data_IF_631789304414
#
_entry.id   IF_631789304414
#
_cell.length_a   1.000
_cell.length_b   1.000
_cell.length_c   1.000
_cell.angle_alpha   90.00
_cell.angle_beta   90.00
_cell.angle_gamma   90.00
#
_symmetry.space_group_name_H-M   'P 1'
#
loop_
_entity.id
_entity.type
_entity.pdbx_description
1 polymer ?
#
# COMPACT_ATOMS: atom_id res chain seq x y z
N UNK A 1 65.53 -20.79 29.17
CA UNK A 1 65.29 -21.98 29.71
C UNK A 1 63.39 -21.07 30.00
N UNK A 2 62.81 -20.73 29.48
CA UNK A 2 61.19 -20.66 30.52
C UNK A 2 60.50 -20.55 28.92
N UNK A 3 59.85 -21.46 28.62
CA UNK A 3 58.75 -21.63 27.87
C UNK A 3 57.50 -21.07 29.04
N UNK A 4 56.44 -20.28 28.78
CA UNK A 4 55.40 -19.79 29.63
C UNK A 4 54.03 -20.03 28.85
N UNK A 5 53.77 -20.92 28.27
CA UNK A 5 52.22 -20.75 27.29
C UNK A 5 51.05 -20.01 28.27
N UNK A 6 50.46 -19.08 27.08
CA UNK A 6 49.81 -18.23 28.03
C UNK A 6 48.23 -18.59 27.25
N UNK A 7 47.76 -19.70 28.16
CA UNK A 7 46.57 -20.47 27.67
C UNK A 7 45.44 -18.92 27.86
N UNK A 8 45.19 -18.54 26.26
CA UNK A 8 43.94 -18.34 26.23
C UNK A 8 42.79 -18.85 26.43
N UNK A 9 42.41 -18.53 27.59
CA UNK A 9 40.93 -18.78 28.41
C UNK A 9 40.10 -18.08 26.86
N UNK A 10 38.75 -19.17 26.48
CA UNK A 10 37.66 -18.68 25.66
C UNK A 10 36.89 -17.36 26.78
N UNK A 11 37.07 -16.48 25.99
CA UNK A 11 36.39 -15.47 26.26
C UNK A 11 35.02 -15.01 25.99
N UNK A 12 34.10 -16.07 27.28
CA UNK A 12 32.55 -16.21 26.97
C UNK A 12 31.79 -15.02 26.31
N UNK A 13 31.02 -15.36 25.10
CA UNK A 13 30.23 -13.96 24.98
C UNK A 13 29.44 -13.82 25.72
N UNK A 14 29.32 -12.10 25.89
CA UNK A 14 28.80 -11.55 26.81
C UNK A 14 26.98 -12.22 26.59
N UNK A 15 26.40 -12.27 27.91
CA UNK A 15 24.83 -12.40 28.32
C UNK A 15 24.21 -10.62 27.49
N UNK A 16 24.49 -9.91 27.38
CA UNK A 16 23.93 -8.69 27.29
C UNK A 16 23.57 -8.65 25.54
N UNK A 17 24.68 -9.39 24.43
CA UNK A 17 23.40 -9.61 22.96
C UNK A 17 22.15 -10.34 23.38
N UNK A 18 21.95 -11.56 23.89
CA UNK A 18 21.12 -11.82 24.06
C UNK A 18 19.76 -11.27 24.77
N UNK A 19 20.21 -10.28 25.78
CA UNK A 19 18.82 -9.79 26.56
C UNK A 19 18.98 -8.85 25.52
N UNK A 20 19.66 -7.82 24.58
CA UNK A 20 19.21 -7.24 24.13
C UNK A 20 18.67 -7.71 21.92
N UNK A 21 18.67 -8.93 22.17
CA UNK A 21 17.54 -9.57 20.98
C UNK A 21 16.58 -9.35 21.88
N UNK A 22 16.30 -10.25 22.64
CA UNK A 22 15.13 -10.54 23.29
C UNK A 22 14.00 -9.32 23.61
N UNK A 23 14.55 -8.11 23.96
CA UNK A 23 13.71 -7.05 24.43
C UNK A 23 13.76 -6.35 22.56
N UNK A 24 13.98 -6.44 21.54
CA UNK A 24 13.95 -6.49 20.50
C UNK A 24 12.95 -7.18 20.06
N UNK A 25 12.47 -8.42 19.96
CA UNK A 25 11.59 -9.13 19.62
C UNK A 25 10.61 -8.83 20.23
N UNK A 26 10.31 -8.87 22.17
CA UNK A 26 9.74 -8.38 22.92
C UNK A 26 8.93 -7.51 22.17
N UNK A 27 9.71 -6.08 21.75
CA UNK A 27 8.89 -4.74 21.50
C UNK A 27 8.77 -5.19 19.77
N UNK A 28 8.55 -6.14 19.15
CA UNK A 28 7.69 -6.37 17.51
C UNK A 28 6.59 -7.20 18.07
N UNK A 29 6.62 -8.16 18.76
CA UNK A 29 5.93 -8.70 19.57
C UNK A 29 4.40 -7.90 19.97
N UNK A 30 4.84 -7.40 20.93
CA UNK A 30 3.51 -6.22 21.54
C UNK A 30 3.16 -5.18 20.39
N UNK A 31 4.20 -4.95 19.61
CA UNK A 31 3.93 -3.78 18.58
C UNK A 31 2.96 -4.41 17.71
N UNK A 32 2.84 -5.65 17.60
CA UNK A 32 2.03 -6.49 16.25
C UNK A 32 1.13 -7.00 17.40
N UNK A 33 0.57 -7.04 18.55
CA UNK A 33 -0.07 -7.54 18.96
C UNK A 33 -1.34 -6.33 19.40
N UNK A 34 -0.44 -5.15 19.78
CA UNK A 34 -1.10 -3.95 19.79
C UNK A 34 -1.92 -3.62 18.18
N UNK A 35 -1.41 -3.63 17.07
CA UNK A 35 -1.62 -2.86 15.46
C UNK A 35 -3.12 -4.14 15.58
N UNK A 36 -2.61 -5.15 15.98
CA UNK A 36 -4.14 -6.42 15.11
C UNK A 36 -4.88 -5.67 16.85
N UNK A 37 -5.08 -5.79 17.54
CA UNK A 37 -5.79 -5.49 18.72
C UNK A 37 -6.62 -4.18 18.72
N UNK A 38 -5.93 -3.16 18.01
CA UNK A 38 -6.44 -1.95 17.65
C UNK A 38 -7.17 -2.17 16.05
N UNK A 39 -6.99 -2.43 15.34
CA UNK A 39 -7.56 -2.90 13.80
C UNK A 39 -8.24 -4.19 13.82
N UNK A 40 -8.85 -4.95 14.73
CA UNK A 40 -9.62 -5.85 15.11
C UNK A 40 -10.87 -5.60 14.43
N UNK A 41 -11.46 -4.40 14.14
CA UNK A 41 -12.47 -4.06 13.38
C UNK A 41 -12.22 -4.01 11.79
N UNK A 42 -11.12 -4.22 11.37
CA UNK A 42 -10.92 -4.41 10.18
C UNK A 42 -10.98 -5.97 9.41
N UNK A 43 -11.07 -7.16 10.36
CA UNK A 43 -11.55 -8.48 9.92
C UNK A 43 -12.72 -7.94 9.98
N UNK A 44 -14.04 -6.95 10.27
CA UNK A 44 -15.20 -7.09 10.13
C UNK A 44 -15.61 -6.24 8.55
N UNK A 45 -14.29 -6.14 8.26
CA UNK A 45 -14.92 -5.06 6.45
C UNK A 45 -15.10 -6.16 5.87
N UNK A 46 -15.15 -5.41 4.28
CA UNK A 46 -15.02 -6.42 2.88
C UNK A 46 -14.31 -5.40 2.09
N UNK A 47 -14.68 -6.42 0.90
CA UNK A 47 -13.78 -5.95 -0.31
C UNK A 47 -14.79 -5.04 -0.55
N UNK A 48 -14.04 -3.56 -1.29
CA UNK A 48 -14.35 -2.83 -2.09
C UNK A 48 -14.21 -3.05 -3.55
N UNK A 49 -14.42 -1.69 -4.38
CA UNK A 49 -14.61 -1.91 -5.77
C UNK A 49 -13.24 -2.79 -6.84
N UNK A 50 -12.32 -2.31 -6.03
CA UNK A 50 -10.89 -2.17 -6.86
C UNK A 50 -10.26 -3.66 -6.45
N UNK A 51 -10.42 -4.02 -5.14
CA UNK A 51 -10.35 -5.21 -4.94
C UNK A 51 -10.97 -6.49 -5.90
N UNK A 52 -12.21 -6.15 -5.73
CA UNK A 52 -13.28 -6.73 -6.78
C UNK A 52 -12.78 -7.48 -8.46
N UNK A 53 -12.90 -5.85 -8.49
CA UNK A 53 -12.49 -5.03 -10.25
C UNK A 53 -10.90 -6.53 -10.31
N UNK A 54 -9.75 -6.23 -9.12
CA UNK A 54 -8.74 -6.63 -9.57
C UNK A 54 -8.70 -8.54 -9.41
N UNK A 55 -9.32 -8.96 -8.43
CA UNK A 55 -9.55 -10.47 -8.11
C UNK A 55 -10.20 -11.13 -9.34
N UNK A 56 -11.07 -10.51 -10.33
CA UNK A 56 -12.17 -10.96 -10.98
C UNK A 56 -11.39 -11.33 -12.13
N UNK A 57 -10.36 -10.70 -12.66
CA UNK A 57 -9.16 -11.85 -13.53
C UNK A 57 -7.61 -11.94 -13.24
N UNK A 58 -7.14 -11.39 -11.98
CA UNK A 58 -5.76 -11.64 -11.70
C UNK A 58 -5.18 -13.07 -11.89
N UNK A 59 -6.51 -14.29 -11.37
CA UNK A 59 -6.49 -15.57 -11.42
C UNK A 59 -6.37 -16.12 -12.30
N UNK A 60 -6.92 -15.86 -13.44
CA UNK A 60 -6.97 -16.43 -14.94
C UNK A 60 -5.55 -15.90 -16.03
N UNK A 61 -4.64 -15.16 -15.37
CA UNK A 61 -3.39 -14.92 -15.89
C UNK A 61 -2.74 -16.19 -15.44
N UNK A 62 -1.73 -16.12 -16.29
CA UNK A 62 -0.25 -17.62 -16.31
C UNK A 62 0.19 -16.92 -15.45
N UNK A 63 1.17 -17.55 -14.45
CA UNK A 63 2.25 -17.13 -13.81
C UNK A 63 3.48 -17.39 -14.65
N UNK A 64 3.40 -17.79 -15.82
CA UNK A 64 4.10 -17.10 -17.05
C UNK A 64 4.42 -15.51 -17.12
N UNK A 65 3.19 -15.27 -17.79
CA UNK A 65 2.99 -14.22 -18.31
C UNK A 65 3.23 -12.71 -17.04
N UNK A 66 3.23 -13.70 -15.46
CA UNK A 66 3.77 -12.28 -14.85
C UNK A 66 5.02 -12.26 -14.50
N UNK A 67 5.79 -13.53 -14.61
CA UNK A 67 7.14 -13.68 -14.66
C UNK A 67 7.80 -12.75 -15.62
N UNK A 68 7.20 -12.98 -17.01
CA UNK A 68 7.50 -12.21 -17.71
C UNK A 68 8.03 -10.55 -18.12
N UNK A 69 6.25 -10.48 -17.71
CA UNK A 69 6.07 -9.06 -17.39
C UNK A 69 6.89 -8.32 -15.97
N UNK A 70 7.18 -9.07 -14.85
CA UNK A 70 8.24 -9.14 -13.96
C UNK A 70 9.40 -8.30 -14.65
N UNK A 71 10.09 -9.27 -15.59
CA UNK A 71 11.37 -8.94 -15.95
C UNK A 71 11.26 -8.20 -17.11
N UNK A 72 10.19 -7.68 -17.79
CA UNK A 72 9.92 -6.99 -19.14
C UNK A 72 10.68 -5.61 -18.66
N UNK A 73 11.95 -4.92 -19.27
CA UNK A 73 12.16 -3.90 -19.28
C UNK A 73 11.34 -2.49 -19.32
N UNK A 74 9.83 -3.02 -20.56
CA UNK A 74 8.99 -2.43 -20.72
C UNK A 74 7.95 -2.07 -19.99
N UNK A 75 6.80 -0.44 -20.20
CA UNK A 75 5.85 -0.24 -19.72
C UNK A 75 4.65 -1.17 -19.56
N UNK A 76 4.02 -1.48 -18.81
CA UNK A 76 2.66 -2.59 -18.74
C UNK A 76 1.61 -1.18 -18.94
N UNK A 77 0.88 -1.49 -19.81
CA UNK A 77 -0.29 -0.90 -19.85
C UNK A 77 -1.36 -1.01 -18.69
N UNK A 78 -2.43 -0.32 -18.51
CA UNK A 78 -3.59 -0.88 -18.19
C UNK A 78 -3.36 -0.55 -16.61
N UNK A 79 -2.38 -0.19 -15.73
CA UNK A 79 -2.05 -0.11 -14.78
C UNK A 79 -1.83 -1.58 -14.02
N UNK A 80 -0.98 -2.46 -15.24
CA UNK A 80 -0.64 -3.53 -14.83
C UNK A 80 1.19 -3.86 -14.04
N UNK A 81 0.59 -4.01 -12.81
CA UNK A 81 1.89 -4.06 -11.65
C UNK A 81 2.13 -5.47 -11.65
N UNK A 82 3.27 -6.30 -12.06
CA UNK A 82 2.96 -7.61 -12.07
C UNK A 82 3.36 -8.16 -10.98
N UNK A 83 3.76 -7.72 -9.57
CA UNK A 83 4.60 -7.89 -8.63
C UNK A 83 3.37 -7.80 -7.52
N UNK A 84 2.42 -6.91 -7.55
CA UNK A 84 1.17 -6.75 -7.12
C UNK A 84 -0.01 -7.39 -7.39
N UNK A 85 -0.09 -7.72 -8.46
CA UNK A 85 -1.26 -8.53 -9.20
C UNK A 85 -1.00 -9.96 -9.05
N UNK A 86 0.91 -10.01 -8.90
CA UNK A 86 1.00 -11.98 -8.28
C UNK A 86 0.31 -11.67 -7.07
N UNK A 87 0.61 -10.80 -6.64
CA UNK A 87 0.35 -11.37 -4.83
C UNK A 87 -1.20 -11.85 -5.02
N UNK A 88 -2.10 -10.57 -5.45
CA UNK A 88 -3.53 -10.73 -5.75
C UNK A 88 -3.94 -12.00 -6.24
N UNK A 89 -3.39 -12.52 -6.91
CA UNK A 89 -3.43 -13.87 -7.90
C UNK A 89 -3.54 -15.45 -6.84
N UNK A 90 -2.53 -14.97 -5.88
CA UNK A 90 -2.02 -15.98 -5.29
C UNK A 90 -3.00 -15.90 -4.38
N UNK A 91 -3.23 -14.96 -3.81
CA UNK A 91 -4.27 -14.61 -2.53
C UNK A 91 -5.67 -14.78 -2.78
N UNK A 92 -5.86 -14.71 -3.97
CA UNK A 92 -7.77 -15.34 -4.46
C UNK A 92 -7.64 -16.79 -4.79
N UNK A 93 -6.70 -16.95 -5.18
CA UNK A 93 -6.62 -18.82 -5.20
C UNK A 93 -6.66 -19.82 -4.23
N UNK A 94 -5.84 -18.90 -2.78
CA UNK A 94 -5.62 -19.34 -1.72
C UNK A 94 -6.93 -18.91 -0.73
N UNK A 95 -7.34 -18.09 -0.86
CA UNK A 95 -8.24 -17.38 -0.04
C UNK A 95 -9.71 -17.48 -0.43
N UNK A 96 -10.37 -17.30 -1.49
CA UNK A 96 -10.93 -17.35 -2.16
C UNK A 96 -11.60 -15.90 -2.16
N UNK A 97 -13.24 -15.80 -1.68
CA UNK A 97 -13.35 -14.34 -0.88
C UNK A 97 -13.53 -14.33 0.48
N UNK A 98 -12.55 -14.91 1.56
CA UNK A 98 -12.44 -14.90 2.66
C UNK A 98 -11.71 -13.66 3.02
N UNK A 99 -11.91 -12.61 3.09
CA UNK A 99 -11.90 -10.84 3.19
C UNK A 99 -10.87 -10.56 4.51
N UNK A 100 -11.37 -11.98 5.30
CA UNK A 100 -10.22 -11.23 6.63
C UNK A 100 -8.60 -11.99 5.99
N UNK A 101 -8.45 -13.10 5.75
CA UNK A 101 -7.33 -13.10 5.52
C UNK A 101 -6.37 -12.65 4.59
N UNK A 102 -7.37 -11.68 3.61
CA UNK A 102 -6.41 -10.90 2.99
C UNK A 102 -5.91 -9.70 3.81
N UNK A 103 -7.00 -9.15 4.66
CA UNK A 103 -6.54 -8.05 5.81
C UNK A 103 -5.60 -8.26 6.73
N UNK A 104 -5.37 -9.82 7.38
CA UNK A 104 -3.97 -10.70 7.97
C UNK A 104 -2.69 -10.15 7.29
N UNK A 105 -2.85 -10.99 6.01
CA UNK A 105 -1.75 -10.97 4.71
C UNK A 105 -1.23 -9.44 4.76
N UNK A 106 -1.99 -8.81 4.36
CA UNK A 106 -1.79 -6.99 4.29
C UNK A 106 -1.50 -6.19 5.87
N UNK A 107 -1.88 -6.78 6.96
CA UNK A 107 -1.15 -6.18 8.52
C UNK A 107 -0.35 -7.23 8.67
N UNK A 108 0.37 -8.25 8.00
CA UNK A 108 1.75 -8.45 8.02
C UNK A 108 2.22 -7.73 7.03
N UNK A 109 2.16 -7.63 5.90
CA UNK A 109 3.42 -6.90 5.34
C UNK A 109 3.17 -4.95 5.86
N UNK A 110 2.24 -4.24 6.09
CA UNK A 110 2.41 -3.44 7.06
C UNK A 110 3.31 -3.82 8.41
N UNK A 111 3.62 -4.32 8.93
CA UNK A 111 4.45 -5.38 9.83
C UNK A 111 5.98 -5.05 9.42
N UNK A 112 5.72 -5.90 8.39
CA UNK A 112 7.22 -6.35 7.66
C UNK A 112 8.02 -4.62 7.43
N UNK A 113 6.77 -3.92 7.14
CA UNK A 113 7.75 -2.61 6.77
C UNK A 113 8.03 -1.71 8.06
N UNK A 114 6.79 -1.77 8.74
CA UNK A 114 7.28 -0.92 10.80
C UNK A 114 8.79 -1.99 10.73
N UNK A 115 9.08 -3.11 10.78
CA UNK A 115 10.05 -3.41 11.26
C UNK A 115 11.46 -2.88 10.03
N UNK A 116 11.01 -2.94 8.78
CA UNK A 116 12.30 -2.44 7.97
C UNK A 116 12.39 -1.20 8.32
N UNK A 117 11.69 -0.02 8.31
CA UNK A 117 12.22 1.07 8.99
C UNK A 117 13.10 1.02 10.04
N UNK A 118 12.77 0.05 10.80
CA UNK A 118 13.34 0.11 12.41
C UNK A 118 14.90 -0.46 11.99
N UNK A 119 14.70 -1.54 11.14
CA UNK A 119 16.09 -1.58 10.87
C UNK A 119 17.36 -0.72 10.12
N UNK A 120 16.46 0.34 9.45
CA UNK A 120 16.96 0.96 8.46
C UNK A 120 17.54 2.26 9.46
N UNK A 121 16.30 2.82 10.49
CA UNK A 121 16.59 4.11 11.33
C UNK A 121 17.89 3.67 12.38
N UNK A 122 17.92 2.19 12.50
CA UNK A 122 19.16 1.50 13.48
C UNK A 122 20.44 1.77 12.63
N UNK A 123 20.00 1.19 10.84
CA UNK A 123 21.68 1.19 10.35
C UNK A 123 22.08 2.53 10.15
N UNK A 124 21.15 3.68 10.14
CA UNK A 124 21.51 4.90 10.05
C UNK A 124 22.42 5.64 11.24
N UNK A 125 22.26 4.61 12.30
CA UNK A 125 22.69 5.18 13.43
C UNK A 125 21.58 5.70 14.49
N UNK A 126 20.53 5.66 14.43
CA UNK A 126 19.27 6.14 15.31
C UNK A 126 19.70 5.04 16.84
N UNK A 127 19.38 5.79 18.20
CA UNK A 127 19.19 5.12 18.87
C UNK A 127 18.06 3.91 19.07
N UNK A 128 18.12 3.12 20.23
CA UNK A 128 16.59 2.03 20.25
C UNK A 128 15.58 2.81 19.91
N UNK A 129 14.95 4.06 21.14
CA UNK A 129 14.46 4.47 21.51
C UNK A 129 13.79 5.29 20.49
N UNK A 130 14.51 6.10 19.96
CA UNK A 130 14.48 7.10 19.09
C UNK A 130 14.12 6.37 17.30
N UNK A 131 14.42 5.14 17.20
CA UNK A 131 14.34 3.98 15.86
C UNK A 131 12.66 3.56 16.52
N UNK A 132 12.64 2.90 17.71
CA UNK A 132 11.27 2.78 18.29
C UNK A 132 9.92 3.69 18.04
N UNK A 133 10.31 4.80 18.12
CA UNK A 133 9.27 5.82 18.10
C UNK A 133 8.92 6.37 16.96
N UNK A 134 10.23 6.32 15.79
CA UNK A 134 9.93 6.15 14.12
C UNK A 134 8.76 5.41 14.06
N UNK A 135 9.19 4.28 14.15
CA UNK A 135 8.49 2.68 13.96
C UNK A 135 6.99 2.84 14.65
N UNK A 136 6.88 3.34 15.40
CA UNK A 136 5.17 3.88 16.47
C UNK A 136 4.68 4.48 15.43
N UNK A 137 5.32 5.79 15.25
CA UNK A 137 4.82 6.85 14.60
C UNK A 137 4.31 6.59 12.85
N UNK A 138 4.80 5.31 12.46
CA UNK A 138 4.39 5.01 10.80
C UNK A 138 3.18 3.93 11.32
N UNK A 139 3.52 2.94 12.20
CA UNK A 139 2.80 1.92 12.69
C UNK A 139 0.91 2.34 12.81
N UNK A 140 1.02 3.50 13.16
CA UNK A 140 -0.44 3.80 13.84
C UNK A 140 -1.08 4.74 12.89
N UNK A 141 0.08 5.52 12.23
CA UNK A 141 -0.28 7.10 11.94
C UNK A 141 -1.30 6.65 11.04
N UNK A 142 -2.76 7.75 10.78
CA UNK A 142 -4.31 7.74 10.59
C UNK A 142 -3.77 7.91 9.29
N UNK A 143 -3.23 8.68 8.44
CA UNK A 143 -3.13 8.47 6.96
C UNK A 143 -3.16 7.22 6.08
N UNK A 144 -2.04 6.27 6.49
CA UNK A 144 -1.89 5.18 6.50
C UNK A 144 -2.69 4.15 6.85
N UNK A 145 -3.92 4.03 7.60
CA UNK A 145 -5.01 3.23 7.88
C UNK A 145 -5.77 2.21 6.93
N UNK A 146 -6.10 2.83 5.18
CA UNK A 146 -6.41 2.57 4.51
C UNK A 146 -5.98 1.55 3.74
N UNK A 147 -3.74 1.77 4.16
CA UNK A 147 -3.38 0.75 3.15
C UNK A 147 -3.11 -0.66 3.92
N UNK A 148 -3.41 -0.69 5.22
CA UNK A 148 -3.47 -1.94 5.79
C UNK A 148 -5.22 -2.44 6.36
N UNK A 149 -5.85 -1.52 5.63
CA UNK A 149 -7.29 -2.32 5.74
C UNK A 149 -7.96 -2.23 5.08
N UNK A 150 -7.75 -2.48 4.00
CA UNK A 150 -8.16 -2.39 2.31
C UNK A 150 -7.06 -3.27 1.26
N UNK A 151 -7.04 -4.28 0.86
CA UNK A 151 -6.11 -5.39 0.37
C UNK A 151 -6.03 -4.78 -1.55
N UNK A 152 -6.95 -4.09 -1.47
CA UNK A 152 -6.19 -3.18 -2.71
C UNK A 152 -5.04 -2.23 -2.74
N UNK A 153 -4.47 -2.17 -1.37
CA UNK A 153 -3.32 -1.35 -1.18
C UNK A 153 -1.95 -2.18 -1.15
N UNK A 154 -2.48 -3.39 -1.36
CA UNK A 154 -1.00 -4.17 -0.90
C UNK A 154 0.08 -3.47 -2.24
N UNK A 155 -0.45 -3.25 -3.46
CA UNK A 155 0.93 -2.51 -4.44
C UNK A 155 2.00 -1.15 -3.54
N UNK A 156 0.93 -0.46 -2.46
CA UNK A 156 1.59 0.22 -1.82
C UNK A 156 2.31 -0.44 -0.72
N UNK A 157 2.02 -1.13 0.10
CA UNK A 157 2.80 -1.84 0.91
C UNK A 157 4.19 -2.70 0.65
N UNK A 158 3.63 -3.47 -0.30
CA UNK A 158 4.90 -4.24 -1.33
C UNK A 158 6.31 -3.24 -2.14
N UNK A 159 5.54 -1.86 -3.05
CA UNK A 159 6.22 -1.43 -2.90
C UNK A 159 7.39 -1.00 -1.66
N UNK A 160 6.76 -0.12 -1.07
CA UNK A 160 7.47 0.44 0.55
C UNK A 160 8.43 -0.82 0.75
N UNK A 161 8.02 -2.35 1.17
CA UNK A 161 9.02 -3.10 1.41
C UNK A 161 10.44 -3.34 0.72
N UNK A 162 9.75 -3.14 -0.71
CA UNK A 162 11.38 -3.16 -1.89
C UNK A 162 12.04 -2.05 -1.72
N UNK A 163 11.13 -0.54 -1.80
CA UNK A 163 11.96 0.49 -1.38
C UNK A 163 12.99 0.28 -0.33
N UNK A 164 12.53 -0.18 1.03
CA UNK A 164 13.10 0.07 1.88
C UNK A 164 14.27 -1.28 2.24
N UNK A 165 13.92 -2.22 1.58
CA UNK A 165 15.65 -3.42 1.38
C UNK A 165 16.04 -2.86 0.65
N UNK A 166 15.97 -2.05 -0.28
CA UNK A 166 16.87 -2.00 -1.44
C UNK A 166 18.10 -0.39 -0.96
N UNK A 167 17.40 -0.11 -0.13
CA UNK A 167 18.15 0.90 0.67
C UNK A 167 19.01 0.23 1.59
N UNK A 168 18.27 -0.37 2.32
CA UNK A 168 19.27 -1.64 3.34
C UNK A 168 20.23 -2.53 2.96
N UNK A 169 20.27 -2.85 1.43
CA UNK A 169 20.87 -3.97 0.96
C UNK A 169 21.87 -2.66 0.03
N UNK A 170 21.93 -1.50 -0.35
CA UNK A 170 22.31 -0.68 -0.75
C UNK A 170 23.61 0.10 0.34
N UNK A 171 23.34 0.29 1.76
CA UNK A 171 23.70 0.81 3.01
C UNK A 171 24.72 -0.39 3.25
N UNK A 172 24.13 -1.80 2.99
CA UNK A 172 25.64 -3.30 3.21
C UNK A 172 26.24 -3.22 1.73
N UNK A 173 26.48 -2.50 0.86
CA UNK A 173 27.41 -2.40 -0.18
C UNK A 173 26.49 -3.78 -1.16
N UNK A 174 25.56 -4.27 -1.10
CA UNK A 174 25.12 -5.62 -2.04
C UNK A 174 24.28 -4.77 -3.20
N UNK A 175 24.93 -4.19 -3.75
CA UNK A 175 24.52 -2.80 -5.22
C UNK A 175 23.49 -3.62 -5.86
N UNK A 176 23.90 -5.21 -6.16
CA UNK A 176 22.98 -5.55 -7.26
C UNK A 176 21.67 -6.11 -6.66
N UNK A 177 21.60 -7.02 -5.33
CA UNK A 177 20.72 -7.54 -4.45
C UNK A 177 19.91 -5.79 -4.49
N UNK A 178 20.59 -4.73 -4.02
CA UNK A 178 19.62 -3.62 -4.05
C UNK A 178 18.90 -3.43 -5.34
N UNK A 179 19.82 -3.44 -6.37
CA UNK A 179 18.81 -3.15 -8.24
C UNK A 179 17.74 -4.25 -8.12
N UNK A 180 17.82 -5.22 -8.08
CA UNK A 180 16.77 -6.17 -8.04
C UNK A 180 15.56 -5.95 -6.86
N UNK A 181 15.91 -5.66 -6.19
CA UNK A 181 14.83 -4.68 -4.73
C UNK A 181 14.15 -3.85 -5.53
N UNK A 182 14.71 -2.48 -5.86
CA UNK A 182 14.10 -1.56 -6.65
C UNK A 182 13.69 -1.65 -7.81
N UNK A 183 14.17 -2.52 -8.83
CA UNK A 183 13.24 -3.38 -9.71
C UNK A 183 12.01 -3.68 -9.27
N UNK A 184 12.25 -4.76 -8.53
CA UNK A 184 10.34 -5.05 -7.88
C UNK A 184 9.64 -4.17 -6.90
N UNK A 185 10.24 -3.34 -6.40
CA UNK A 185 9.84 -1.94 -6.04
C UNK A 185 8.58 -1.07 -7.24
N UNK A 186 9.24 -0.95 -8.36
CA UNK A 186 8.96 -0.10 -9.64
C UNK A 186 7.56 -1.13 -9.83
N UNK A 187 8.29 -2.59 -10.40
CA UNK A 187 6.92 -3.51 -10.40
C UNK A 187 5.65 -3.85 -10.13
N UNK A 188 5.72 -3.24 -8.35
CA UNK A 188 4.69 -3.35 -7.30
C UNK A 188 4.10 -1.63 -7.21
N UNK A 189 4.62 -0.74 -7.72
CA UNK A 189 4.02 0.53 -7.60
C UNK A 189 5.16 1.70 -8.42
N UNK A 190 4.64 2.18 -9.38
CA UNK A 190 5.62 3.57 -9.71
C UNK A 190 6.01 4.47 -9.52
N UNK A 191 5.85 4.52 -8.37
CA UNK A 191 6.14 5.90 -7.28
C UNK A 191 7.49 4.97 -7.02
N UNK A 192 8.07 4.25 -7.13
CA UNK A 192 9.44 3.74 -7.07
C UNK A 192 10.51 4.27 -8.30
N UNK A 193 10.00 4.66 -8.72
CA UNK A 193 11.10 5.61 -9.84
C UNK A 193 11.40 6.81 -8.91
N UNK A 194 11.58 6.97 -7.74
CA UNK A 194 12.13 7.97 -7.15
C UNK A 194 13.32 7.57 -6.29
N UNK A 195 12.90 6.20 -6.08
CA UNK A 195 14.45 5.74 -5.59
C UNK A 195 15.72 5.21 -5.78
N UNK A 196 16.36 5.86 -6.90
CA UNK A 196 17.39 6.55 -6.95
C UNK A 196 18.03 7.50 -6.43
N UNK A 197 16.82 8.46 -6.39
CA UNK A 197 17.27 9.94 -5.75
C UNK A 197 17.65 10.04 -4.40
N UNK A 198 16.41 8.65 -3.74
CA UNK A 198 17.00 8.36 -2.17
C UNK A 198 17.96 8.13 -1.99
N UNK A 199 18.55 7.03 -2.70
CA UNK A 199 19.99 6.14 -2.77
C UNK A 199 20.70 7.36 -2.97
N UNK A 200 20.79 8.36 -3.89
CA UNK A 200 21.74 9.31 -4.11
C UNK A 200 21.96 10.22 -3.00
N UNK A 201 21.03 10.54 -1.99
CA UNK A 201 21.02 11.39 -0.82
C UNK A 201 21.60 10.54 0.37
N UNK A 202 21.27 9.03 -0.03
CA UNK A 202 22.10 8.15 1.32
C UNK A 202 24.10 8.54 1.08
N UNK A 203 24.39 8.60 -0.30
CA UNK A 203 25.83 8.81 -0.70
C UNK A 203 26.13 10.06 0.10
N UNK A 204 24.94 10.90 -0.41
CA UNK A 204 25.25 12.27 0.46
C UNK A 204 25.44 12.40 1.68
N UNK A 205 24.68 11.67 2.97
CA UNK A 205 24.95 12.02 4.34
C UNK A 205 25.40 10.82 4.50
N UNK A 206 25.36 9.56 4.36
CA UNK A 206 26.20 8.34 4.69
C UNK A 206 26.56 7.61 3.78
N UNK A 207 26.91 7.92 3.22
CA UNK A 207 27.60 6.89 1.54
C UNK A 207 29.04 7.60 1.80
N UNK A 208 29.95 6.62 0.93
CA UNK A 208 31.37 7.29 0.50
C UNK A 208 31.57 8.17 -1.06
N UNK A 209 30.31 9.11 -0.98
CA UNK A 209 29.90 9.28 -2.60
C UNK A 209 30.14 8.52 -3.57
N UNK A 210 29.32 7.28 -3.55
CA UNK A 210 29.78 6.50 -4.90
C UNK A 210 28.89 6.95 -5.84
N UNK A 211 28.79 7.44 -6.43
CA UNK A 211 27.96 7.84 -7.36
C UNK A 211 28.07 6.69 -8.78
N UNK A 212 29.05 6.06 -8.73
CA UNK A 212 29.30 4.55 -10.19
C UNK A 212 28.22 3.42 -9.77
N UNK A 213 28.03 3.16 -8.67
CA UNK A 213 27.06 2.21 -8.64
C UNK A 213 25.35 2.50 -8.86
N UNK A 214 25.19 3.80 -8.97
CA UNK A 214 23.84 4.37 -8.78
C UNK A 214 23.32 4.42 -10.39
N UNK A 215 24.09 4.57 -11.13
CA UNK A 215 24.00 4.49 -12.68
C UNK A 215 23.19 3.77 -12.71
N UNK A 216 22.61 2.23 -13.19
CA UNK A 216 21.79 1.64 -13.52
C UNK A 216 20.74 2.13 -12.76
N UNK A 217 20.32 2.35 -11.68
CA UNK A 217 18.76 2.32 -10.99
C UNK A 217 18.40 4.31 -11.44
N UNK A 218 19.22 5.11 -12.05
CA UNK A 218 18.56 6.31 -12.60
C UNK A 218 18.57 5.74 -14.04
N UNK A 219 19.59 5.14 -14.53
CA UNK A 219 18.88 4.74 -16.45
C UNK A 219 17.70 3.74 -16.24
N UNK A 220 17.18 2.80 -15.41
CA UNK A 220 16.20 1.93 -15.28
C UNK A 220 14.95 3.20 -14.63
N UNK A 221 14.94 3.88 -13.67
CA UNK A 221 14.39 5.24 -13.41
C UNK A 221 14.10 6.10 -14.29
N UNK A 222 15.09 6.61 -15.05
CA UNK A 222 15.02 7.46 -16.32
C UNK A 222 13.71 6.93 -17.74
N UNK A 223 13.83 5.26 -17.72
CA UNK A 223 13.51 4.73 -18.71
C UNK A 223 12.17 4.24 -18.47
N UNK A 224 12.00 4.22 -16.95
CA UNK A 224 10.39 3.77 -16.91
C UNK A 224 9.78 4.85 -16.56
N UNK A 225 10.23 6.34 -16.27
CA UNK A 225 10.10 7.32 -15.91
C UNK A 225 9.24 8.14 -17.43
N UNK A 226 10.23 8.16 -18.76
CA UNK A 226 9.68 7.96 -19.97
C UNK A 226 8.94 7.51 -20.43
N UNK A 227 8.75 6.04 -20.33
CA UNK A 227 7.84 5.20 -21.17
C UNK A 227 6.26 5.81 -20.06
N UNK A 228 6.33 6.15 -18.49
CA UNK A 228 5.04 5.92 -18.36
C UNK A 228 4.59 7.52 -18.44
N UNK A 229 5.38 8.32 -19.01
CA UNK A 229 4.62 9.54 -19.23
C UNK A 229 4.28 9.55 -20.71
N UNK A 230 5.03 9.05 -21.96
CA UNK A 230 4.98 9.00 -23.31
C UNK A 230 3.95 8.08 -23.59
N UNK A 231 3.75 6.85 -23.01
CA UNK A 231 3.05 5.66 -23.42
C UNK A 231 1.84 5.33 -22.37
N UNK A 232 1.57 6.35 -21.27
CA UNK A 232 0.41 6.28 -20.97
C UNK A 232 -0.74 6.93 -21.12
N UNK A 233 -1.81 5.86 -21.92
CA UNK A 233 -2.70 6.35 -23.02
C UNK A 233 -4.01 7.18 -22.02
N UNK A 234 -3.96 7.53 -21.29
CA UNK A 234 -4.90 8.33 -20.13
C UNK A 234 -4.40 9.27 -20.12
N UNK A 235 -5.88 9.82 -21.22
CA UNK A 235 -5.82 11.42 -21.66
C UNK A 235 -6.67 12.16 -20.97
N UNK A 236 -6.69 13.14 -19.82
CA UNK A 236 -7.52 14.20 -19.43
C UNK A 236 -8.65 13.08 -18.67
N UNK A 237 -7.89 12.80 -17.75
CA UNK A 237 -8.78 11.87 -16.35
C UNK A 237 -7.94 11.86 -15.28
N UNK A 238 -8.25 11.48 -14.38
CA UNK A 238 -7.56 11.75 -12.70
C UNK A 238 -6.71 11.27 -12.55
N UNK A 239 -5.64 10.39 -13.43
CA UNK A 239 -4.25 10.31 -13.80
C UNK A 239 -3.49 11.27 -14.55
N UNK A 240 -3.80 12.37 -15.25
CA UNK A 240 -3.10 12.94 -16.25
C UNK A 240 -1.99 13.74 -15.19
N UNK A 241 -0.82 14.21 -15.26
CA UNK A 241 0.26 14.69 -14.89
C UNK A 241 -0.11 16.28 -15.32
N UNK A 242 -0.62 16.89 -14.16
CA UNK A 242 -0.95 18.59 -14.38
C UNK A 242 0.25 19.21 -13.78
N UNK A 243 0.84 19.86 -14.77
CA UNK A 243 2.42 20.73 -14.44
C UNK A 243 2.01 22.53 -14.50
N UNK A 244 0.92 22.68 -13.30
CA UNK A 244 0.72 23.48 -12.76
C UNK A 244 0.36 24.29 -11.78
N UNK A 245 1.20 25.23 -11.43
CA UNK A 245 1.40 26.20 -9.81
C UNK A 245 -0.42 25.50 -8.89
N UNK A 246 -1.24 26.05 -9.74
CA UNK A 246 -2.45 25.00 -8.82
C UNK A 246 -2.77 24.04 -8.73
N UNK A 247 -2.32 22.84 -10.05
CA UNK A 247 -2.13 21.50 -9.34
C UNK A 247 -1.02 21.29 -8.31
N UNK A 248 -0.07 21.93 -8.27
CA UNK A 248 0.94 22.19 -6.85
C UNK A 248 0.14 22.44 -5.94
N UNK A 249 -0.27 23.68 -5.59
CA UNK A 249 -1.05 24.13 -4.26
C UNK A 249 -1.67 22.86 -3.86
N UNK A 250 -3.14 22.34 -4.61
CA UNK A 250 -4.09 21.61 -4.21
C UNK A 250 -3.26 20.73 -3.79
N UNK A 251 -2.39 20.03 -4.19
CA UNK A 251 -1.90 18.64 -3.99
C UNK A 251 -0.87 18.93 -2.69
N UNK A 252 -0.41 20.15 -2.49
CA UNK A 252 0.62 19.86 -1.52
C UNK A 252 -0.17 20.59 -0.06
N UNK A 253 -1.31 21.49 -0.52
CA UNK A 253 -2.60 21.51 0.27
C UNK A 253 -3.41 20.27 0.94
N UNK A 254 -3.45 19.46 0.41
CA UNK A 254 -4.25 18.10 0.92
C UNK A 254 -3.06 16.97 1.52
N UNK A 255 -1.78 16.76 0.88
CA UNK A 255 -0.50 16.44 1.49
C UNK A 255 -0.11 16.86 2.59
N UNK A 256 0.00 17.69 2.84
CA UNK A 256 0.64 18.92 4.48
C UNK A 256 -0.35 18.52 5.19
N UNK A 257 -1.21 18.35 5.55
CA UNK A 257 -2.10 18.02 6.28
C UNK A 257 -2.41 16.71 6.31
N UNK A 258 -2.29 16.10 5.64
CA UNK A 258 -1.61 14.50 6.34
C UNK A 258 -0.71 14.01 6.95
N UNK A 259 0.38 15.12 7.28
CA UNK A 259 1.44 14.92 7.67
C UNK A 259 1.08 14.30 9.51
N UNK A 260 0.71 15.71 9.53
CA UNK A 260 0.05 16.10 11.24
C UNK A 260 -1.24 16.51 11.42
N UNK A 261 -2.34 15.96 10.78
CA UNK A 261 -3.65 16.46 10.98
C UNK A 261 -3.99 17.66 10.21
N UNK A 262 -3.58 18.83 10.42
CA UNK A 262 -3.51 20.28 9.96
C UNK A 262 -3.14 20.60 9.06
N UNK A 263 -3.02 21.81 8.15
CA UNK A 263 -2.31 22.03 7.14
C UNK A 263 -1.17 23.03 8.29
N UNK A 264 -0.10 22.84 7.31
CA UNK A 264 1.36 23.89 7.65
C UNK A 264 1.57 22.73 9.49
N UNK A 265 1.33 22.07 10.04
CA UNK A 265 2.00 21.59 11.08
C UNK A 265 3.31 20.67 10.39
N UNK A 266 3.21 20.26 9.48
CA UNK A 266 4.31 19.81 8.88
C UNK A 266 5.39 20.78 9.11
N UNK A 267 5.71 21.78 8.81
CA UNK A 267 6.54 22.84 9.36
C UNK A 267 7.47 22.29 10.48
N UNK A 268 6.76 21.69 11.21
CA UNK A 268 7.64 21.39 12.48
C UNK A 268 8.34 20.05 12.38
N UNK A 269 8.36 19.80 10.82
CA UNK A 269 9.71 18.52 10.46
C UNK A 269 11.26 19.08 10.52
N UNK A 270 10.90 20.31 9.13
CA UNK A 270 12.31 21.34 9.01
C UNK A 270 12.30 21.89 10.25
N UNK A 271 11.78 22.39 11.13
CA UNK A 271 11.86 23.41 12.08
C UNK A 271 12.54 22.05 13.22
N UNK A 272 11.96 21.04 13.16
CA UNK A 272 13.14 19.71 14.39
C UNK A 272 14.19 19.50 13.41
N UNK A 273 14.32 19.26 12.18
CA UNK A 273 15.51 18.76 11.47
C UNK A 273 16.48 19.91 12.02
N UNK A 274 16.45 21.13 11.46
CA UNK A 274 17.27 22.27 11.72
C UNK A 274 17.74 22.24 13.39
N UNK A 275 16.93 21.93 14.22
CA UNK A 275 16.89 22.13 16.13
C UNK A 275 17.81 21.05 16.14
N UNK A 276 17.63 19.65 15.69
CA UNK A 276 17.91 18.85 16.09
C UNK A 276 19.72 18.42 14.85
N UNK A 277 19.97 19.42 14.39
CA UNK A 277 21.14 19.28 13.55
C UNK A 277 21.79 17.53 13.04
N UNK A 278 20.63 17.27 12.61
CA UNK A 278 21.00 15.68 12.30
C UNK A 278 20.74 14.96 11.20
N UNK A 279 21.99 14.47 10.33
CA UNK A 279 21.81 14.18 9.11
C UNK A 279 20.41 13.21 8.87
N UNK A 280 19.85 12.12 10.21
CA UNK A 280 19.22 11.57 9.84
C UNK A 280 17.76 11.98 9.75
N UNK A 281 17.50 13.00 10.02
CA UNK A 281 16.17 14.00 9.88
C UNK A 281 15.80 14.65 8.64
N UNK A 282 17.40 14.87 8.16
CA UNK A 282 17.02 16.17 6.78
C UNK A 282 17.47 14.49 5.56
N UNK A 283 18.12 13.81 5.89
CA UNK A 283 17.47 12.37 5.49
C UNK A 283 15.92 11.87 5.06
N UNK A 284 15.44 11.88 6.15
CA UNK A 284 13.96 11.09 5.91
C UNK A 284 13.52 12.22 5.14
N UNK A 285 13.26 13.66 5.71
CA UNK A 285 12.46 14.39 5.18
C UNK A 285 12.97 14.79 3.37
N UNK A 286 13.89 14.45 3.33
CA UNK A 286 14.21 14.65 1.72
C UNK A 286 14.01 13.11 0.84
N UNK A 287 13.87 11.99 1.90
CA UNK A 287 13.24 10.93 1.43
C UNK A 287 11.57 10.97 1.01
N UNK A 288 10.71 11.86 2.29
CA UNK A 288 9.50 11.89 2.34
C UNK A 288 9.11 13.17 1.18
N UNK A 289 9.83 14.24 0.91
CA UNK A 289 9.42 15.17 -0.57
C UNK A 289 10.13 14.49 -1.45
N UNK A 290 10.70 13.72 -1.63
CA UNK A 290 11.36 13.14 -3.10
C UNK A 290 9.76 12.15 -3.77
N UNK A 291 9.70 11.03 -2.47
CA UNK A 291 8.43 10.12 -3.16
C UNK A 291 6.92 10.97 -2.76
N UNK A 292 7.04 12.06 -2.13
CA UNK A 292 6.08 13.40 -2.87
C UNK A 292 5.53 13.92 -4.22
N UNK A 293 7.22 14.11 -4.48
CA UNK A 293 7.26 14.93 -5.96
C UNK A 293 6.37 14.50 -7.13
N UNK A 294 6.19 13.28 -7.14
CA UNK A 294 5.67 12.83 -8.90
C UNK A 294 3.82 13.36 -8.56
N UNK A 295 3.42 12.65 -6.89
CA UNK A 295 1.88 13.10 -6.67
C UNK A 295 1.61 14.20 -6.69
N UNK A 296 2.71 15.74 -6.63
CA UNK A 296 2.67 16.87 -6.69
C UNK A 296 1.62 17.56 -8.22
N UNK A 297 1.65 16.72 -8.96
CA UNK A 297 1.12 16.66 -10.45
C UNK A 297 0.32 15.62 -10.52
N UNK A 298 -0.41 15.26 -9.86
CA UNK A 298 -2.01 14.56 -9.96
C UNK A 298 -3.02 15.13 -8.79
N UNK A 299 -3.64 16.10 -9.07
CA UNK A 299 -4.42 16.43 -8.73
C UNK A 299 -6.03 15.94 -8.84
N UNK A 300 -5.90 15.39 -9.40
CA UNK A 300 -7.31 14.12 -9.57
C UNK A 300 -7.17 12.96 -8.59
N UNK A 301 -5.84 12.54 -8.01
CA UNK A 301 -5.66 11.39 -6.93
C UNK A 301 -5.64 11.66 -5.80
N UNK A 302 -6.44 12.25 -5.04
CA UNK A 302 -6.14 13.38 -3.85
C UNK A 302 -6.23 11.43 -2.69
N UNK A 303 -5.68 10.58 -2.81
CA UNK A 303 -5.87 9.73 -1.57
C UNK A 303 -4.94 9.37 -0.45
N UNK A 304 -5.35 9.10 0.76
CA UNK A 304 -4.75 9.40 1.88
C UNK A 304 -3.22 8.18 1.81
N UNK A 305 -3.77 7.17 1.23
CA UNK A 305 -3.02 6.18 1.29
C UNK A 305 -1.72 6.06 0.37
N UNK A 306 -1.71 7.42 -0.54
CA UNK A 306 -0.56 7.71 -1.50
C UNK A 306 0.52 8.33 -0.01
N UNK A 307 0.06 8.59 1.00
CA UNK A 307 1.31 9.07 2.25
C UNK A 307 2.03 7.83 2.50
N UNK A 308 1.51 6.22 2.02
CA UNK A 308 2.51 5.21 2.67
C UNK A 308 4.16 5.26 2.82
N UNK A 309 4.46 5.31 1.18
CA UNK A 309 5.53 5.18 0.68
C UNK A 309 6.52 6.88 1.13
N UNK A 310 5.95 7.91 1.07
CA UNK A 310 6.65 8.84 1.55
C UNK A 310 6.13 9.08 3.07
N UNK A 311 5.67 8.16 3.48
CA UNK A 311 5.78 8.36 5.10
C UNK A 311 6.85 7.44 5.73
N UNK A 312 7.60 6.80 5.05
CA UNK A 312 8.99 5.98 4.95
C UNK A 312 9.94 6.68 5.79
N UNK A 313 9.88 8.09 4.92
CA UNK A 313 10.67 9.10 4.81
C UNK A 313 10.37 10.21 6.52
N UNK A 314 8.86 10.40 6.63
CA UNK A 314 8.40 10.94 8.14
C UNK A 314 8.79 9.86 9.07
N UNK A 315 9.09 9.02 9.30
CA UNK A 315 9.73 7.40 10.26
C UNK A 315 10.86 7.55 10.87
N UNK A 316 11.81 8.17 9.25
CA UNK A 316 13.57 8.60 9.37
C UNK A 316 13.70 9.18 10.14
N UNK A 317 12.84 10.58 9.35
CA UNK A 317 12.80 11.83 10.45
C UNK A 317 12.58 12.15 11.71
N UNK A 318 11.57 11.64 11.99
CA UNK A 318 10.94 11.66 13.45
C UNK A 318 12.26 11.05 14.45
N UNK A 319 12.92 9.77 13.88
CA UNK A 319 14.20 9.23 14.75
C UNK A 319 14.96 9.87 14.42
N UNK A 320 15.27 10.92 13.63
CA UNK A 320 16.81 11.77 13.72
C UNK A 320 16.31 12.98 14.56
N UNK A 321 15.04 13.32 15.11
CA UNK A 321 14.44 14.49 15.64
C UNK A 321 14.35 14.29 16.92
N UNK A 322 14.20 12.94 17.34
CA UNK A 322 14.08 12.47 19.10
C UNK A 322 15.74 12.58 19.36
N UNK A 323 15.79 13.75 20.25
CA UNK A 323 17.45 13.52 20.35
C UNK A 323 17.51 12.72 21.44
N UNK A 324 18.99 12.20 21.04
CA UNK A 324 19.66 11.35 22.43
C UNK A 324 19.79 11.88 23.53
N UNK A 325 19.10 11.25 24.32
CA UNK A 325 18.85 11.66 26.02
C UNK A 325 17.69 12.65 25.96
N UNK A 326 17.02 13.15 25.16
CA UNK A 326 15.68 13.89 25.24
C UNK A 326 14.58 13.44 24.31
N UNK A 327 14.13 12.04 25.09
CA UNK A 327 13.13 11.40 24.96
C UNK A 327 11.59 12.15 25.24
N UNK A 328 11.77 12.78 26.03
CA UNK A 328 10.42 13.88 26.71
C UNK A 328 9.73 14.13 25.87
N UNK A 329 10.38 15.00 24.86
CA UNK A 329 9.67 16.08 23.77
C UNK A 329 8.68 14.78 22.70
N UNK A 330 9.82 13.91 22.41
CA UNK A 330 8.90 13.09 21.47
C UNK A 330 8.10 12.04 22.18
N UNK A 331 7.97 11.90 23.53
CA UNK A 331 7.20 11.20 24.13
C UNK A 331 5.69 11.63 24.02
N UNK A 332 6.34 13.06 24.64
CA UNK A 332 4.72 14.13 24.59
C UNK A 332 4.22 14.60 23.40
N UNK A 333 4.98 14.73 22.48
CA UNK A 333 4.09 14.99 20.89
C UNK A 333 3.34 13.52 20.31
N UNK A 334 3.87 12.30 20.89
CA UNK A 334 3.03 11.33 20.53
C UNK A 334 1.83 11.22 21.33
N UNK A 335 2.39 11.18 22.56
CA UNK A 335 0.69 11.05 23.36
C UNK A 335 -0.08 12.47 23.27
N UNK A 336 0.00 13.31 22.32
CA UNK A 336 -0.41 14.76 22.25
C UNK A 336 -1.32 14.23 20.98
N UNK A 337 -0.52 13.65 20.34
CA UNK A 337 -1.00 13.56 18.80
C UNK A 337 -2.01 12.12 18.82
N UNK A 338 -1.48 10.86 19.69
CA UNK A 338 -2.35 9.55 19.83
C UNK A 338 -3.82 10.32 19.85
N UNK A 339 -4.27 10.65 20.45
CA UNK A 339 -5.61 10.94 20.74
C UNK A 339 -6.68 11.24 19.66
N UNK A 340 -5.51 12.60 18.83
CA UNK A 340 -6.17 13.21 17.63
C UNK A 340 -6.49 12.26 16.43
N UNK A 341 -5.32 11.40 16.16
CA UNK A 341 -5.25 10.20 15.73
C UNK A 341 -5.89 9.05 15.57
N UNK A 342 -6.40 9.09 16.71
CA UNK A 342 -7.53 7.79 17.14
C UNK A 342 -8.84 8.31 16.49
N UNK A 343 -9.26 9.97 17.12
CA UNK A 343 -10.21 10.32 16.68
C UNK A 343 -10.67 10.77 15.25
N UNK A 344 -9.24 11.18 14.26
CA UNK A 344 -9.70 10.69 12.87
C UNK A 344 -10.18 9.58 12.56
N UNK A 345 -9.00 8.78 12.99
CA UNK A 345 -9.62 6.87 12.59
C UNK A 345 -10.99 6.12 13.18
N UNK A 346 -11.44 6.87 14.06
CA UNK A 346 -12.77 6.62 14.73
C UNK A 346 -13.77 6.90 13.64
N UNK A 347 -13.82 7.74 12.49
CA UNK A 347 -14.74 8.23 11.29
C UNK A 347 -13.94 7.82 10.32
N UNK A 348 -13.39 7.55 9.89
CA UNK A 348 -13.43 6.85 8.88
C UNK A 348 -13.42 5.38 8.71
N UNK A 349 -13.06 4.37 9.75
CA UNK A 349 -13.51 2.92 10.19
C UNK A 349 -14.94 2.85 10.02
N UNK A 350 -15.77 4.29 10.43
CA UNK A 350 -16.84 3.34 10.80
C UNK A 350 -17.66 4.10 9.37
N UNK A 351 -16.82 5.19 8.12
CA UNK A 351 -17.40 4.76 7.07
C UNK A 351 -16.85 3.81 6.33
N UNK A 352 -15.90 3.23 6.79
CA UNK A 352 -15.42 2.03 5.40
C UNK A 352 -16.29 1.07 6.31
N UNK A 353 -16.49 0.54 7.47
CA UNK A 353 -17.42 -0.57 8.12
C UNK A 353 -19.09 -0.46 7.38
N UNK A 354 -19.30 0.55 7.44
CA UNK A 354 -20.89 0.64 6.42
C UNK A 354 -20.99 0.61 5.14
N UNK A 355 -19.65 1.03 4.11
CA UNK A 355 -19.42 0.40 2.97
C UNK A 355 -19.52 -1.33 2.74
N UNK A 356 -18.71 -1.60 3.62
CA UNK A 356 -18.67 -3.33 4.00
C UNK A 356 -19.46 -3.97 3.71
N UNK A 357 -20.68 -3.64 4.64
CA UNK A 357 -21.87 -3.99 5.03
C UNK A 357 -22.43 -3.88 3.39
N UNK A 358 -23.00 -3.00 2.91
CA UNK A 358 -23.57 -3.33 1.94
C UNK A 358 -22.82 -3.58 0.77
N UNK A 359 -21.70 -4.01 0.66
CA UNK A 359 -21.05 -4.84 -0.53
C UNK A 359 -21.26 -6.27 0.23
N UNK A 360 -21.32 -6.31 1.58
CA UNK A 360 -21.43 -8.10 1.71
C UNK A 360 -22.54 -8.20 1.33
N UNK A 361 -23.56 -7.83 1.46
CA UNK A 361 -24.87 -7.85 1.02
C UNK A 361 -25.51 -8.34 -0.65
N UNK A 362 -25.00 -7.80 -1.33
CA UNK A 362 -24.31 -7.11 -2.42
C UNK A 362 -23.74 -8.78 -3.30
N UNK A 363 -22.65 -8.92 -2.62
CA UNK A 363 -21.89 -9.87 -3.38
C UNK A 363 -22.13 -11.88 -2.83
N UNK A 364 -22.61 -11.62 -1.57
CA UNK A 364 -23.58 -12.78 -0.66
C UNK A 364 -25.11 -12.86 -1.86
N UNK A 365 -25.92 -11.98 -1.64
CA UNK A 365 -26.76 -12.38 -3.17
C UNK A 365 -26.51 -12.95 -4.53
N UNK A 366 -25.56 -12.31 -4.80
CA UNK A 366 -25.31 -13.23 -6.34
C UNK A 366 -24.24 -14.41 -6.11
N UNK A 367 -23.47 -14.51 -4.49
CA UNK A 367 -23.04 -16.17 -4.42
C UNK A 367 -24.19 -17.03 -4.22
N UNK A 368 -25.20 -16.45 -3.45
CA UNK A 368 -26.57 -17.06 -3.72
C UNK A 368 -26.98 -17.63 -4.45
N UNK A 369 -27.35 -16.40 -5.66
CA UNK A 369 -27.60 -16.58 -6.97
C UNK A 369 -27.02 -17.94 -7.62
N UNK A 370 -25.86 -17.49 -7.89
CA UNK A 370 -24.69 -18.81 -8.99
C UNK A 370 -24.93 -19.97 -8.38
N UNK A 371 -25.20 -20.17 -7.25
CA UNK A 371 -25.42 -21.52 -6.70
C UNK A 371 -26.64 -22.30 -7.53
N UNK A 372 -28.06 -21.49 -7.18
CA UNK A 372 -28.58 -21.75 -7.98
C UNK A 372 -28.55 -22.19 -9.61
N UNK A 373 -28.01 -20.73 -10.12
CA UNK A 373 -28.21 -20.40 -11.48
C UNK A 373 -26.30 -20.39 -11.51
N UNK A 374 -25.72 -21.73 -11.83
CA UNK A 374 -24.14 -22.03 -12.02
C UNK A 374 -23.47 -21.46 -13.47
N UNK A 375 -25.03 -21.09 -14.30
CA UNK A 375 -24.38 -20.22 -15.79
C UNK A 375 -25.14 -19.15 -16.10
N UNK A 376 -24.34 -17.87 -16.71
CA UNK A 376 -25.60 -17.01 -16.74
C UNK A 376 -24.80 -16.62 -18.04
N UNK A 377 -25.17 -15.92 -19.03
CA UNK A 377 -24.72 -15.71 -20.52
C UNK A 377 -24.50 -14.10 -20.51
N UNK A 378 -25.20 -13.55 -19.65
CA UNK A 378 -24.33 -12.07 -19.16
C UNK A 378 -25.23 -11.73 -18.08
N UNK A 379 -24.46 -10.28 -17.81
CA UNK A 379 -25.63 -9.43 -16.74
C UNK A 379 -25.63 -8.13 -16.69
N UNK A 380 -27.00 -7.42 -16.53
CA UNK A 380 -26.96 -6.22 -16.64
C UNK A 380 -28.27 -5.71 -14.89
N UNK A 381 -27.08 -4.52 -14.80
CA UNK A 381 -27.13 -4.02 -13.46
C UNK A 381 -27.76 -2.63 -13.40
N UNK A 382 -28.62 -2.03 -12.66
CA UNK A 382 -29.50 -0.98 -11.80
C UNK A 382 -28.70 -0.58 -10.62
N UNK A 383 -28.62 0.46 -10.04
CA UNK A 383 -27.83 0.64 -9.18
C UNK A 383 -26.54 -0.13 -8.48
N UNK A 384 -25.93 0.36 -7.62
CA UNK A 384 -24.86 -0.63 -6.81
C UNK A 384 -24.55 0.05 -5.48
N UNK A 385 -24.06 -0.73 -4.28
CA UNK A 385 -23.87 -0.01 -2.96
C UNK A 385 -23.29 1.00 -3.25
N UNK A 386 -23.54 2.07 -2.46
CA UNK A 386 -22.59 3.38 -1.77
C UNK A 386 -20.88 3.22 -2.32
N UNK A 387 -20.19 3.98 -2.70
CA UNK A 387 -18.61 3.53 -2.77
C UNK A 387 -18.31 2.74 -3.43
N UNK A 388 -19.36 1.88 -4.33
CA UNK A 388 -18.95 0.67 -5.27
C UNK A 388 -19.50 1.01 -6.84
N UNK A 389 -18.11 0.72 -7.57
CA UNK A 389 -18.08 0.90 -9.03
C UNK A 389 -19.11 -0.44 -10.42
N UNK A 390 -18.88 0.18 -11.26
CA UNK A 390 -18.77 -0.92 -12.43
C UNK A 390 -17.93 -1.97 -12.52
N UNK A 391 -16.45 -1.64 -12.36
CA UNK A 391 -15.59 -1.95 -12.57
C UNK A 391 -15.18 -3.54 -11.17
N UNK A 392 -16.19 -3.07 -10.20
CA UNK A 392 -16.03 -4.00 -9.16
C UNK A 392 -17.18 -4.71 -9.32
N UNK A 393 -18.54 -4.53 -9.39
CA UNK A 393 -19.11 -5.27 -9.88
C UNK A 393 -18.86 -6.26 -11.74
N UNK A 394 -18.28 -5.70 -12.73
CA UNK A 394 -17.63 -6.92 -13.28
C UNK A 394 -16.62 -7.71 -12.95
N UNK A 395 -15.68 -7.72 -12.08
CA UNK A 395 -15.02 -8.16 -11.28
C UNK A 395 -15.46 -9.56 -10.56
N UNK A 396 -16.45 -8.94 -9.86
CA UNK A 396 -17.18 -9.75 -8.94
C UNK A 396 -17.77 -11.04 -9.39
N UNK A 397 -18.58 -10.24 -10.81
CA UNK A 397 -19.49 -11.58 -11.41
C UNK A 397 -18.38 -12.33 -12.18
N UNK A 398 -17.43 -11.71 -12.77
CA UNK A 398 -16.24 -12.55 -13.31
C UNK A 398 -16.00 -13.50 -12.89
N UNK A 399 -15.47 -13.10 -11.10
CA UNK A 399 -14.69 -14.28 -10.59
C UNK A 399 -15.52 -15.44 -10.19
N UNK A 400 -17.13 -14.83 -9.93
CA UNK A 400 -17.87 -15.99 -9.57
C UNK A 400 -18.38 -16.98 -10.21
N UNK A 401 -18.44 -16.56 -11.39
CA UNK A 401 -18.84 -17.56 -12.57
C UNK A 401 -17.89 -17.76 -13.15
N UNK A 402 -16.45 -17.49 -13.15
CA UNK A 402 -15.18 -18.11 -13.43
C UNK A 402 -15.39 -18.23 -15.38
N UNK A 403 -15.72 -16.48 -15.45
CA UNK A 403 -15.70 -16.33 -16.87
C UNK A 403 -15.03 -14.50 -16.92
N UNK A 404 -14.12 -14.72 -17.63
CA UNK A 404 -13.30 -13.33 -17.68
C UNK A 404 -14.09 -12.25 -18.57
N UNK A 405 -14.98 -12.90 -19.99
CA UNK A 405 -15.22 -12.57 -20.85
C UNK A 405 -16.73 -12.51 -20.51
N UNK A 406 -17.24 -12.39 -19.44
CA UNK A 406 -18.79 -12.31 -19.18
C UNK A 406 -19.18 -11.16 -19.46
N UNK A 407 -20.09 -10.79 -20.64
CA UNK A 407 -20.70 -9.27 -20.61
C UNK A 407 -21.45 -8.72 -19.31
N UNK A 408 -20.87 -7.64 -18.51
CA UNK A 408 -21.61 -7.22 -17.47
C UNK A 408 -21.57 -5.39 -17.58
N UNK A 409 -22.86 -5.08 -17.76
CA UNK A 409 -23.27 -3.87 -18.45
C UNK A 409 -24.37 -3.11 -17.73
N UNK A 410 -24.26 -2.13 -17.20
CA UNK A 410 -25.30 -1.29 -16.47
C UNK A 410 -26.75 -0.78 -17.13
N UNK A 411 -27.51 -0.66 -16.56
CA UNK A 411 -28.90 -0.39 -17.38
C UNK A 411 -28.98 0.87 -18.65
N UNK A 412 -28.21 1.29 -17.85
CA UNK A 412 -28.07 2.97 -19.18
C UNK A 412 -26.99 2.42 -20.53
N UNK A 413 -26.30 1.85 -20.65
CA UNK A 413 -25.19 1.17 -21.36
C UNK A 413 -26.35 0.68 -22.78
N UNK A 414 -25.57 1.60 -23.89
CA UNK A 414 -26.27 1.22 -25.23
C UNK A 414 -26.29 -0.05 -25.48
N UNK A 415 -25.42 -0.85 -25.42
CA UNK A 415 -25.88 -2.26 -25.47
C UNK A 415 -26.07 -3.25 -24.98
N UNK A 416 -27.08 -2.60 -23.72
CA UNK A 416 -27.78 -3.24 -22.53
C UNK A 416 -28.97 -4.27 -22.96
N UNK A 417 -30.16 -3.23 -23.83
CA UNK A 417 -30.93 -4.05 -24.48
C UNK A 417 -31.00 -4.80 -25.64
N UNK A 418 -29.84 -4.67 -26.45
CA UNK A 418 -29.57 -6.23 -27.39
C UNK A 418 -29.26 -6.66 -26.03
N UNK A 419 -28.31 -6.98 -24.99
CA UNK A 419 -28.35 -8.21 -24.08
C UNK A 419 -29.73 -8.78 -23.60
N UNK A 420 -30.02 -7.98 -23.11
CA UNK A 420 -31.32 -8.21 -22.72
C UNK A 420 -32.50 -9.22 -23.36
N UNK A 421 -31.79 -8.64 -24.71
CA UNK A 421 -33.21 -9.88 -25.97
C UNK A 421 -32.51 -11.43 -25.63
N UNK A 422 -31.48 -11.52 -25.05
CA UNK A 422 -30.51 -13.11 -24.81
C UNK A 422 -31.50 -13.29 -23.56
N UNK A 423 -31.76 -14.84 -23.69
CA UNK A 423 -31.92 -15.89 -22.28
C UNK A 423 -31.03 -15.64 -21.54
N UNK A 424 -30.63 -16.10 -20.31
CA UNK A 424 -30.25 -16.39 -19.36
C UNK A 424 -28.85 -15.11 -19.07
N UNK A 425 -29.51 -13.99 -19.03
CA UNK A 425 -29.02 -12.95 -18.79
C UNK A 425 -29.52 -12.31 -17.32
N UNK A 426 -28.64 -12.28 -16.30
CA UNK A 426 -28.76 -11.91 -15.04
C UNK A 426 -29.18 -10.44 -15.26
N UNK A 427 -30.75 -10.07 -14.80
CA UNK A 427 -30.87 -8.76 -14.11
C UNK A 427 -30.93 -8.54 -12.71
N UNK A 428 -29.66 -7.58 -12.72
CA UNK A 428 -29.72 -7.04 -10.97
C UNK A 428 -30.38 -5.76 -10.37
N UNK A 429 -30.63 -5.50 -9.71
CA UNK A 429 -31.28 -4.14 -8.97
C UNK A 429 -31.43 -4.12 -7.95
N UNK A 430 -30.40 -3.19 -7.51
CA UNK A 430 -29.90 -2.59 -5.91
C UNK A 430 -30.39 -1.73 -5.73
N UNK A 431 -31.04 -2.09 -4.22
CA UNK A 431 -32.61 -1.06 -3.52
C UNK A 431 -31.72 -0.89 -2.04
N UNK A 432 -31.35 0.75 -2.31
CA UNK A 432 -30.08 0.85 -1.19
C UNK A 432 -31.15 1.03 -0.46
N UNK A 433 -32.16 1.70 -0.15
CA UNK A 433 -33.24 2.01 0.91
C UNK A 433 -33.58 0.63 1.95
N UNK A 434 -33.41 -0.53 0.97
CA UNK A 434 -33.60 -1.99 1.32
C UNK A 434 -32.40 -2.95 2.04
N UNK A 435 -31.43 -1.99 1.38
CA UNK A 435 -30.39 -3.00 1.46
C UNK A 435 -30.24 -4.19 0.65
N UNK A 436 -31.30 -4.87 -0.82
CA UNK A 436 -31.47 -5.52 -0.53
C UNK A 436 -30.99 -5.20 -2.64
N UNK A 437 -30.74 -7.19 -2.98
CA UNK A 437 -30.56 -7.26 -4.07
C UNK A 437 -31.46 -7.96 -5.03
N UNK A 438 -32.11 -7.70 -5.96
CA UNK A 438 -33.25 -8.56 -6.73
C UNK A 438 -32.47 -8.79 -8.00
N UNK A 439 -32.42 -9.89 -8.65
CA UNK A 439 -31.64 -10.93 -9.55
C UNK A 439 -32.96 -11.67 -9.73
N UNK A 440 -32.90 -11.24 -11.23
CA UNK A 440 -33.96 -11.61 -12.27
C UNK A 440 -33.49 -12.28 -13.14
N UNK A 441 -33.56 -13.70 -13.94
CA UNK A 441 -33.05 -14.32 -15.11
C UNK A 441 -34.28 -13.89 -16.40
N UNK A 442 -33.43 -13.08 -18.05
CA UNK A 442 -34.25 -13.24 -18.85
C UNK A 442 -34.63 -14.48 -19.43
N UNK A 443 -35.94 -14.82 -19.90
CA UNK A 443 -36.09 -16.22 -20.41
C UNK A 443 -36.81 -17.56 -19.41
N UNK A 444 -36.67 -16.90 -18.06
CA UNK A 444 -36.86 -17.83 -17.29
C UNK A 444 -38.88 -17.92 -16.92
N UNK A 445 -39.15 -19.03 -17.13
CA UNK A 445 -40.92 -18.85 -16.98
C UNK A 445 -41.03 -18.06 -15.73
N UNK A 446 -41.54 -16.87 -15.63
CA UNK A 446 -42.31 -16.71 -14.14
C UNK A 446 -42.76 -17.91 -13.74
N UNK A 447 -42.38 -18.49 -12.15
CA UNK A 447 -43.42 -19.25 -11.58
C UNK A 447 -44.54 -18.90 -11.65
N UNK A 448 -45.76 -19.39 -11.88
CA UNK A 448 -47.15 -19.07 -11.92
C UNK A 448 -47.79 -18.84 -10.77
N UNK A 449 -48.09 -17.83 -10.10
CA UNK A 449 -48.44 -17.10 -8.91
C UNK A 449 -49.82 -18.17 -8.40
#
# INVERSE_FOLDING_TARGET
MSLLEKSGAPTARQPEGLARKARGVLFFALLAALLVAVNLRAYRGYFQSDDLNTIGWVGMVSKLTYLEATLSPLFQPNNFRPVGHFFFREASLSFGLDYWKYVAAIQALHLLNVWLIWLLARKLGAPPLAAAGGAVLFAFHMALFDTFWKPMYAFDLLCAAFCLLSVLLYARGRWALSFVAFWLAYKSKELAVMLPFVLAAYEIWFGKRRWKPLIPFFLASLSFGLQGILLNPNRDNDYTFRFTAAAVARTFQFYSAKVFLWPYLFLLLPVGALAARNRRAWFGLVTMVLFFFPLMFLPGRLFSAYCYVPFLGLAIAFSGIAPTGKWIPAAAFLLAFAPLDAHVLATQRSVTLRQAIDTRYWLTSIVQFSRAHPFIDGAVFRGLPNGYSQAGCEGALRYIYHNHYLPVLPADDPQSPALLTRPGVAVLVWYDSARYLSIDLTGAAQPRQ
#
